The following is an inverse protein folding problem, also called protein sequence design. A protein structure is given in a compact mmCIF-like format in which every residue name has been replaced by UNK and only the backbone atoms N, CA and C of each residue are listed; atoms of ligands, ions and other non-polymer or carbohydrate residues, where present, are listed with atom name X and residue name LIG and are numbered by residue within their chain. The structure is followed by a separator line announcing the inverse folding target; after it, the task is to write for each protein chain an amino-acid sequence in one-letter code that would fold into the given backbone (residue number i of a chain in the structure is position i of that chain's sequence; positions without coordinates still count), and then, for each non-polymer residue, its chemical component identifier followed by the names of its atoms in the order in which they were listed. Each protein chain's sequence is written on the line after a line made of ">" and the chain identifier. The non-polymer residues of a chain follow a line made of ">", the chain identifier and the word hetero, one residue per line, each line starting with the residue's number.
data_IF_920090084161
#
_entry.id   IF_920090084161
#
_cell.length_a   1.000
_cell.length_b   1.000
_cell.length_c   1.000
_cell.angle_alpha   90.00
_cell.angle_beta   90.00
_cell.angle_gamma   90.00
#
_symmetry.space_group_name_H-M   'P 1'
#
loop_
_entity.id
_entity.type
_entity.pdbx_description
1 polymer ?
#
# COMPACT_ATOMS: atom_id res chain seq x y z
N UNK A 1 -4.09 39.98 -59.49
CA UNK A 1 -6.53 39.80 -59.43
C UNK A 1 -6.07 38.99 -58.02
N UNK A 2 -6.82 39.17 -56.89
CA UNK A 2 -7.68 38.40 -55.63
C UNK A 2 -7.09 36.93 -55.20
N UNK A 3 -6.18 36.84 -54.05
CA UNK A 3 -6.69 37.54 -53.15
C UNK A 3 -7.60 36.32 -52.62
N UNK A 4 -7.74 36.00 -51.42
CA UNK A 4 -8.68 34.87 -49.83
C UNK A 4 -8.34 33.28 -50.36
N UNK A 5 -8.22 32.24 -49.72
CA UNK A 5 -9.05 32.27 -48.36
C UNK A 5 -7.63 31.61 -47.37
N UNK A 6 -7.60 31.96 -46.05
CA UNK A 6 -7.76 31.57 -44.80
C UNK A 6 -6.57 30.06 -44.77
N UNK A 7 -5.21 30.32 -44.03
CA UNK A 7 -5.03 30.70 -42.51
C UNK A 7 -6.26 30.27 -41.47
N UNK A 8 -5.96 29.28 -40.51
CA UNK A 8 -6.35 28.78 -38.83
C UNK A 8 -7.15 27.85 -39.21
N UNK A 9 -6.07 26.59 -39.14
CA UNK A 9 -6.34 25.16 -38.61
C UNK A 9 -5.03 24.55 -37.89
N UNK A 10 -4.40 24.99 -36.86
CA UNK A 10 -3.77 25.07 -36.10
C UNK A 10 -4.27 24.46 -34.81
N UNK A 11 -5.46 24.08 -34.83
CA UNK A 11 -6.34 23.54 -33.43
C UNK A 11 -5.35 22.53 -32.64
N UNK A 12 -4.24 23.62 -31.70
CA UNK A 12 -3.58 22.49 -30.89
C UNK A 12 -4.67 21.95 -29.87
N UNK A 13 -5.14 20.55 -30.12
CA UNK A 13 -5.79 20.06 -29.21
C UNK A 13 -5.04 20.43 -28.12
N UNK A 14 -4.65 21.65 -27.08
CA UNK A 14 -4.31 21.34 -25.48
C UNK A 14 -5.72 20.05 -25.03
N UNK A 15 -5.26 19.26 -24.84
CA UNK A 15 -5.54 17.89 -23.50
C UNK A 15 -5.18 18.66 -22.78
N UNK A 16 -6.42 19.27 -22.40
CA UNK A 16 -6.15 19.44 -20.47
C UNK A 16 -6.12 18.20 -20.19
N UNK A 17 -4.73 17.95 -19.73
CA UNK A 17 -4.61 17.10 -18.92
C UNK A 17 -4.58 17.84 -17.61
N UNK A 18 -6.01 17.71 -16.85
CA UNK A 18 -6.42 17.68 -15.47
C UNK A 18 -5.39 17.12 -14.94
N UNK A 19 -4.42 17.44 -14.97
CA UNK A 19 -3.23 17.46 -13.48
C UNK A 19 -4.04 17.31 -12.21
N UNK A 20 -5.01 16.55 -11.88
CA UNK A 20 -5.84 16.03 -10.68
C UNK A 20 -4.70 16.27 -9.51
N UNK A 21 -5.03 17.82 -9.20
CA UNK A 21 -4.23 18.22 -7.88
C UNK A 21 -4.80 17.29 -6.82
N UNK A 22 -5.12 16.05 -6.20
CA UNK A 22 -5.27 15.30 -5.65
C UNK A 22 -4.73 15.60 -4.23
N UNK A 23 -5.38 16.20 -2.92
CA UNK A 23 -4.57 16.40 -1.80
C UNK A 23 -3.59 15.14 -1.25
N UNK A 24 -2.45 15.94 -1.17
CA UNK A 24 -1.01 14.96 -1.01
C UNK A 24 -1.82 14.60 0.68
N UNK A 25 -0.86 13.64 0.80
CA UNK A 25 -0.85 12.90 2.07
C UNK A 25 0.36 13.06 2.14
N UNK A 26 0.94 12.53 3.75
CA UNK A 26 2.17 11.86 4.10
C UNK A 26 2.32 11.18 5.07
N UNK A 27 2.56 9.64 5.08
CA UNK A 27 3.30 9.05 5.76
C UNK A 27 4.51 9.24 6.26
N UNK A 28 4.36 10.10 7.70
CA UNK A 28 5.49 10.33 8.46
C UNK A 28 6.34 9.58 9.06
N UNK A 29 7.50 8.89 8.81
CA UNK A 29 7.98 8.05 9.59
C UNK A 29 9.59 8.78 9.75
N UNK A 30 10.02 8.46 11.45
CA UNK A 30 11.31 8.96 11.91
C UNK A 30 11.41 10.55 11.80
N UNK A 31 12.52 10.75 11.41
CA UNK A 31 12.46 12.37 10.64
C UNK A 31 12.09 13.00 9.05
N UNK A 32 11.87 12.03 8.28
CA UNK A 32 10.97 12.11 6.88
C UNK A 32 9.78 11.52 6.81
N UNK A 33 8.65 12.18 5.62
CA UNK A 33 7.73 11.54 5.11
C UNK A 33 7.66 11.03 4.02
N UNK A 34 6.81 10.15 3.31
CA UNK A 34 6.52 9.52 1.82
C UNK A 34 5.51 10.42 1.52
N UNK A 35 5.83 11.23 0.56
CA UNK A 35 4.34 11.87 -0.14
C UNK A 35 3.58 10.73 -0.85
N UNK A 36 2.47 10.61 -0.89
CA UNK A 36 1.58 9.59 -1.30
C UNK A 36 0.04 10.42 -1.49
N UNK A 37 -0.49 9.82 -2.61
CA UNK A 37 -2.09 10.66 -2.77
C UNK A 37 -2.87 10.46 -2.11
N UNK A 38 -3.83 10.71 -1.61
CA UNK A 38 -5.04 10.89 -0.59
C UNK A 38 -5.71 9.44 -1.07
N UNK A 39 -6.14 9.29 -2.54
CA UNK A 39 -6.58 8.65 -2.97
C UNK A 39 -5.95 6.64 -2.36
N UNK A 40 -4.82 6.76 -1.89
CA UNK A 40 -3.93 5.38 -2.20
C UNK A 40 -4.01 5.23 -0.56
N UNK A 41 -4.34 6.19 0.34
CA UNK A 41 -4.60 5.70 1.40
C UNK A 41 -6.36 5.36 1.62
N UNK A 42 -6.85 5.08 0.71
CA UNK A 42 -8.63 4.82 0.65
C UNK A 42 -8.24 3.21 1.78
N UNK A 43 -9.38 3.28 2.24
CA UNK A 43 -9.51 1.65 3.12
C UNK A 43 -10.23 0.91 1.92
N UNK A 44 -9.72 -0.49 1.81
CA UNK A 44 -10.18 -1.23 1.36
C UNK A 44 -11.02 -1.96 2.52
N UNK A 45 -12.45 -2.57 1.94
CA UNK A 45 -13.26 -2.93 3.45
C UNK A 45 -13.37 -4.67 3.35
N UNK A 46 -12.88 -5.67 3.87
CA UNK A 46 -12.91 -6.98 3.81
C UNK A 46 -14.44 -7.52 4.21
N UNK A 47 -14.83 -8.29 3.89
CA UNK A 47 -16.55 -8.87 4.20
C UNK A 47 -16.28 -8.48 5.80
N UNK A 48 -17.88 -8.81 6.36
CA UNK A 48 -17.90 -8.57 7.97
C UNK A 48 -16.83 -9.77 8.81
N UNK A 49 -16.93 -10.99 8.26
CA UNK A 49 -15.90 -12.12 9.16
C UNK A 49 -14.62 -12.54 8.34
N UNK A 50 -13.78 -12.68 8.71
CA UNK A 50 -12.68 -13.12 7.90
C UNK A 50 -12.95 -14.68 7.43
N UNK A 51 -13.03 -15.08 6.36
CA UNK A 51 -13.22 -15.70 5.84
C UNK A 51 -11.57 -16.45 4.37
N UNK A 52 -11.99 -17.23 4.10
CA UNK A 52 -10.78 -17.51 2.72
C UNK A 52 -11.23 -16.52 1.63
N UNK A 53 -12.24 -16.50 1.72
CA UNK A 53 -13.07 -15.74 0.32
C UNK A 53 -12.65 -14.40 0.72
N UNK A 54 -12.94 -13.82 1.60
CA UNK A 54 -12.59 -12.05 2.11
C UNK A 54 -11.17 -12.45 2.30
N UNK A 55 -10.12 -13.15 2.23
CA UNK A 55 -9.16 -12.67 2.31
C UNK A 55 -8.34 -12.63 0.34
N UNK A 56 -8.97 -13.33 -0.68
CA UNK A 56 -8.98 -13.32 -1.51
C UNK A 56 -9.67 -11.91 -2.06
N UNK A 57 -11.02 -11.80 -1.80
CA UNK A 57 -11.22 -10.49 -2.16
C UNK A 57 -11.17 -9.05 -1.71
N UNK A 58 -10.37 -9.25 -0.36
CA UNK A 58 -9.10 -8.02 0.29
C UNK A 58 -8.36 -7.88 -0.86
N UNK A 59 -7.88 -9.30 -1.55
CA UNK A 59 -6.30 -8.57 -2.22
C UNK A 59 -6.83 -8.68 -3.41
N UNK A 60 -8.04 -9.03 -4.53
CA UNK A 60 -8.65 -8.24 -5.39
C UNK A 60 -8.59 -6.51 -5.34
N UNK A 61 -9.18 -6.10 -4.08
CA UNK A 61 -9.76 -4.84 -4.01
C UNK A 61 -8.14 -4.16 -4.02
N UNK A 62 -7.21 -4.48 -3.13
CA UNK A 62 -5.83 -3.90 -2.99
C UNK A 62 -5.12 -3.72 -5.14
N UNK A 63 -5.27 -5.09 -5.15
CA UNK A 63 -4.85 -4.74 -6.76
C UNK A 63 -5.56 -4.12 -7.70
N UNK A 64 -6.69 -3.61 -7.74
CA UNK A 64 -7.68 -2.74 -7.94
C UNK A 64 -7.60 -1.12 -7.74
N UNK A 65 -6.78 -1.03 -7.01
CA UNK A 65 -6.46 0.02 -5.71
C UNK A 65 -5.20 0.60 -6.18
N UNK A 66 -4.75 1.82 -5.38
CA UNK A 66 -3.55 3.02 -5.93
C UNK A 66 -2.72 2.42 -5.06
N UNK A 67 -2.90 0.34 -4.13
CA UNK A 67 -2.01 -0.02 -3.34
C UNK A 67 -0.48 0.06 -3.93
N UNK A 68 -0.32 -0.29 -4.90
CA UNK A 68 0.81 -0.67 -6.06
C UNK A 68 1.38 0.51 -5.89
N UNK A 69 0.97 1.78 -6.35
CA UNK A 69 2.05 2.95 -6.11
C UNK A 69 2.21 3.50 -4.69
N UNK A 70 1.33 2.85 -3.67
CA UNK A 70 1.86 3.25 -2.39
C UNK A 70 2.91 2.10 -2.20
N UNK A 71 2.99 1.02 -2.33
CA UNK A 71 3.86 0.00 -2.29
C UNK A 71 5.37 0.57 -2.53
N UNK A 72 5.51 0.96 -4.20
CA UNK A 72 6.58 1.32 -5.26
C UNK A 72 6.79 3.05 -4.14
N UNK A 73 6.15 3.67 -3.42
CA UNK A 73 6.74 4.53 -2.97
C UNK A 73 7.21 4.16 -1.56
N UNK A 74 6.66 3.02 -0.75
CA UNK A 74 7.04 2.31 0.40
C UNK A 74 8.95 1.71 0.17
N UNK A 75 9.14 1.37 -0.68
CA UNK A 75 10.28 0.51 -1.50
C UNK A 75 10.94 1.57 -1.60
N UNK A 76 10.73 2.52 -2.66
CA UNK A 76 11.87 3.95 -2.91
C UNK A 76 12.08 4.36 -1.47
N UNK A 77 11.58 4.93 -0.70
CA UNK A 77 11.98 4.60 0.78
C UNK A 77 12.46 4.34 1.76
N UNK A 78 12.26 3.12 1.66
CA UNK A 78 13.27 1.92 1.91
C UNK A 78 14.55 1.57 1.33
N UNK A 79 14.77 1.75 -0.05
CA UNK A 79 16.00 1.84 -0.96
C UNK A 79 16.71 3.49 -0.27
N UNK A 80 16.21 4.43 -0.24
CA UNK A 80 16.20 5.90 -0.33
C UNK A 80 17.41 5.77 1.16
N UNK A 81 16.81 5.42 2.16
CA UNK A 81 17.19 5.43 3.97
C UNK A 81 17.65 4.05 3.65
N UNK A 82 18.41 3.25 3.01
CA UNK A 82 18.86 1.72 3.28
C UNK A 82 18.60 1.36 4.36
N UNK A 83 16.84 0.72 5.12
CA UNK A 83 16.12 0.35 5.93
C UNK A 83 16.50 -1.09 5.98
N UNK A 84 17.30 -1.70 7.04
CA UNK A 84 16.81 -2.85 7.05
C UNK A 84 15.56 -3.52 7.60
N UNK A 85 15.57 -5.20 7.50
CA UNK A 85 13.62 -5.54 7.23
C UNK A 85 13.75 -4.88 8.68
N UNK A 86 13.68 -5.29 9.99
CA UNK A 86 13.18 -4.17 10.80
C UNK A 86 12.62 -2.82 10.44
N UNK A 87 13.07 -2.07 9.88
CA UNK A 87 13.17 -0.71 9.95
C UNK A 87 11.61 -0.53 9.11
N UNK A 88 12.09 -1.48 7.68
CA UNK A 88 11.11 -1.66 6.65
C UNK A 88 9.66 -2.00 7.18
N UNK A 89 9.70 -3.04 8.09
CA UNK A 89 8.43 -3.60 8.76
C UNK A 89 7.86 -2.86 9.31
N UNK A 90 8.72 -1.96 10.45
CA UNK A 90 8.22 -0.79 11.26
C UNK A 90 7.29 0.25 10.34
N UNK A 91 7.87 0.72 9.07
CA UNK A 91 7.51 1.32 7.84
C UNK A 91 5.87 1.08 7.56
N UNK A 92 5.80 -0.24 7.01
CA UNK A 92 4.74 -0.98 6.83
C UNK A 92 3.57 -0.74 8.11
N UNK A 93 4.05 -1.13 9.25
CA UNK A 93 3.15 -1.12 10.28
C UNK A 93 2.35 0.44 10.37
N UNK A 94 3.54 1.81 10.59
CA UNK A 94 2.92 2.52 10.26
C UNK A 94 2.03 2.78 9.45
N UNK A 95 2.48 2.39 8.09
CA UNK A 95 1.52 2.50 7.04
C UNK A 95 -0.18 1.93 7.36
N UNK A 96 -0.48 0.18 7.44
CA UNK A 96 -1.30 -0.32 8.02
C UNK A 96 -1.87 0.75 9.25
N UNK A 97 -1.38 1.15 9.95
CA UNK A 97 -1.93 1.72 10.83
C UNK A 97 -2.67 2.84 10.60
N UNK A 98 -2.27 3.83 9.98
CA UNK A 98 -2.98 5.18 9.22
C UNK A 98 -4.05 4.39 8.55
N UNK A 99 -4.07 3.73 7.29
CA UNK A 99 -5.28 3.04 6.73
C UNK A 99 -6.32 2.70 7.48
N UNK A 100 -5.74 1.39 8.21
CA UNK A 100 -6.80 0.54 9.16
C UNK A 100 -6.13 0.69 10.62
N UNK A 101 -6.94 1.69 11.34
CA UNK A 101 -6.04 1.60 12.91
C UNK A 101 -6.26 0.34 13.52
N UNK A 102 -5.54 -0.49 14.05
CA UNK A 102 -5.39 -1.78 14.84
C UNK A 102 -6.76 -1.56 15.55
N UNK A 103 -6.53 -0.84 16.57
CA UNK A 103 -7.99 -0.67 17.72
C UNK A 103 -9.50 -1.10 17.00
N UNK A 104 -9.42 -0.83 15.71
CA UNK A 104 -11.03 -0.55 15.35
C UNK A 104 -11.52 -1.94 14.42
N UNK A 105 -10.06 -2.71 13.86
CA UNK A 105 -10.33 -3.86 12.94
C UNK A 105 -9.00 -4.20 12.74
N UNK A 106 -8.56 -5.66 13.89
CA UNK A 106 -6.92 -6.17 14.06
C UNK A 106 -6.98 -6.67 12.57
N UNK A 107 -7.58 -7.40 12.01
CA UNK A 107 -7.73 -8.67 10.91
C UNK A 107 -7.30 -7.62 9.58
N UNK A 108 -8.24 -6.47 8.95
CA UNK A 108 -7.58 -6.09 8.37
C UNK A 108 -6.71 -4.99 8.18
N UNK A 109 -6.38 -4.52 9.63
CA UNK A 109 -4.73 -4.17 9.78
C UNK A 109 -3.75 -5.41 9.50
N UNK A 110 -4.08 -6.09 9.77
CA UNK A 110 -3.55 -7.67 9.32
C UNK A 110 -2.92 -7.61 7.98
N UNK A 111 -4.32 -8.00 7.11
CA UNK A 111 -3.69 -7.95 5.88
C UNK A 111 -3.28 -6.68 4.71
N UNK A 112 -3.34 -5.43 5.10
CA UNK A 112 -2.73 -4.53 5.01
C UNK A 112 -1.24 -5.12 5.09
N UNK A 113 -1.10 -5.25 6.22
CA UNK A 113 0.71 -5.49 6.37
C UNK A 113 0.78 -6.67 5.63
N UNK A 114 0.25 -7.86 5.46
CA UNK A 114 0.45 -9.07 5.08
C UNK A 114 0.57 -8.46 3.59
N UNK A 115 -0.13 -7.64 2.21
CA UNK A 115 -0.06 -7.24 1.38
C UNK A 115 1.34 -6.60 1.09
N UNK A 116 1.15 -5.44 1.92
CA UNK A 116 2.48 -4.74 1.75
C UNK A 116 3.80 -5.21 1.81
N UNK A 117 3.93 -6.38 2.50
CA UNK A 117 5.23 -7.36 2.53
C UNK A 117 5.04 -7.82 1.40
N UNK A 118 4.14 -9.00 1.00
CA UNK A 118 4.16 -9.66 -0.19
C UNK A 118 4.48 -9.14 -1.36
N UNK A 119 3.43 -7.76 -1.54
CA UNK A 119 4.24 -6.83 -2.70
C UNK A 119 5.40 -6.20 -2.70
N UNK A 120 5.78 -6.15 -1.54
CA UNK A 120 7.83 -5.10 -1.39
C UNK A 120 8.71 -7.10 -1.53
N UNK A 121 8.12 -7.85 -2.03
CA UNK A 121 8.70 -9.24 -2.12
C UNK A 121 9.04 -9.65 -1.13
N UNK A 122 8.64 -9.69 0.17
CA UNK A 122 9.25 -10.62 1.30
C UNK A 122 7.82 -12.11 1.11
N UNK A 123 9.13 -13.20 1.55
CA UNK A 123 8.04 -14.70 2.25
C UNK A 123 7.30 -13.93 3.56
N UNK A 124 6.10 -13.67 3.12
CA UNK A 124 5.17 -13.76 3.95
C UNK A 124 4.27 -14.67 3.83
N UNK A 125 3.51 -15.72 4.82
CA UNK A 125 2.26 -16.23 5.04
C UNK A 125 1.10 -15.86 6.07
N UNK A 126 0.07 -16.18 5.64
CA UNK A 126 -1.21 -16.15 5.81
C UNK A 126 -1.81 -17.63 6.41
N UNK A 127 -1.83 -17.66 7.20
CA UNK A 127 -2.64 -18.96 8.44
C UNK A 127 -4.08 -18.45 8.82
N UNK A 128 -5.26 -19.30 8.40
CA UNK A 128 -6.64 -18.93 9.53
C UNK A 128 -6.77 -20.34 10.38
N UNK A 129 -6.67 -19.78 11.45
CA UNK A 129 -6.89 -20.95 12.63
C UNK A 129 -8.15 -20.47 13.38
N UNK A 130 -9.50 -21.73 13.07
CA UNK A 130 -10.61 -21.11 13.17
C UNK A 130 -11.37 -19.59 12.26
N UNK A 131 -10.90 -18.83 13.46
CA UNK A 131 -11.49 -17.04 13.00
C UNK A 131 -10.51 -16.12 12.93
N UNK A 132 -9.50 -16.48 12.94
CA UNK A 132 -7.93 -15.54 13.60
C UNK A 132 -6.81 -15.51 12.25
N UNK A 133 -6.60 -14.86 11.88
CA UNK A 133 -5.33 -14.81 11.00
C UNK A 133 -4.00 -14.31 11.45
N UNK A 134 -3.30 -15.22 11.08
CA UNK A 134 -2.04 -15.46 11.85
C UNK A 134 -1.19 -15.26 10.61
N UNK A 135 -0.14 -14.30 10.77
CA UNK A 135 0.87 -13.74 9.67
C UNK A 135 2.25 -13.91 10.06
N UNK A 136 2.84 -15.00 9.06
CA UNK A 136 4.07 -15.19 9.68
C UNK A 136 4.92 -14.80 8.32
N UNK A 137 6.56 -14.16 8.99
CA UNK A 137 7.12 -13.38 8.27
C UNK A 137 8.86 -14.53 8.14
N UNK A 138 9.26 -14.85 7.01
CA UNK A 138 10.66 -15.65 7.07
C UNK A 138 11.77 -14.55 7.57
N UNK A 139 12.45 -15.15 8.59
CA UNK A 139 13.89 -14.19 8.88
C UNK A 139 14.47 -14.86 9.03
N UNK A 140 15.88 -14.67 8.47
CA UNK A 140 17.07 -15.63 8.63
C UNK A 140 18.12 -14.85 10.04
N UNK A 141 17.55 -13.90 10.76
CA UNK A 141 17.86 -13.56 12.06
C UNK A 141 17.53 -14.71 13.20
N UNK A 142 18.31 -14.63 13.89
CA UNK A 142 18.62 -15.30 15.30
C UNK A 142 17.09 -14.59 16.16
N UNK A 143 15.88 -15.26 16.65
CA UNK A 143 15.49 -14.32 16.90
C UNK A 143 15.23 -15.40 18.84
N UNK A 144 15.64 -14.54 19.47
CA UNK A 144 15.48 -14.78 20.77
C UNK A 144 13.79 -15.13 21.63
N UNK A 145 13.83 -15.48 22.70
CA UNK A 145 12.58 -15.26 23.73
C UNK A 145 11.42 -15.63 23.43
N UNK A 146 11.19 -16.50 22.32
CA UNK A 146 9.97 -17.17 21.65
C UNK A 146 9.63 -18.44 21.97
N UNK A 147 8.86 -18.81 22.66
CA UNK A 147 8.25 -19.83 23.17
C UNK A 147 7.84 -20.65 22.28
N UNK A 148 8.84 -22.07 22.05
CA UNK A 148 8.51 -23.07 21.25
C UNK A 148 7.98 -23.55 21.94
N UNK A 149 6.52 -23.90 20.98
CA UNK A 149 5.62 -25.46 21.68
C UNK A 149 6.33 -26.84 21.10
N UNK A 150 6.80 -27.65 21.95
CA UNK A 150 7.08 -29.00 22.32
C UNK A 150 5.83 -29.52 22.07
#
# INVERSE_FOLDING_TARGET
>A
MKAVFYILSLVCLCIQVKAQDQPAAFIRFFADSIPVQAAALKRVEPSVSITQQSVVDFYAGMEMSSAKELTQGLMAFRDKHQLNDWLYYQLIRRTAQLISPKAEQYERYTLYKWYFLLASGYDVRLAMYEHRLLMYVQSDDKIFDIPLFQ
#
